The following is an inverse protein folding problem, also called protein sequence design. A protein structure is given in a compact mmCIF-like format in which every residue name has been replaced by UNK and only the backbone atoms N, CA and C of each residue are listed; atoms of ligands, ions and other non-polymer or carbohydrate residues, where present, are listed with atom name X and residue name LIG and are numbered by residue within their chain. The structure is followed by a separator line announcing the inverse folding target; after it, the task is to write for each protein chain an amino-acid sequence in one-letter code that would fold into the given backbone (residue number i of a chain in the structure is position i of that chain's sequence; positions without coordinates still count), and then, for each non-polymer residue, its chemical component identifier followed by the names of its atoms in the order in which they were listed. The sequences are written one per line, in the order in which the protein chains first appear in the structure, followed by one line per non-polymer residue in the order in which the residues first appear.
data_IF_809298689752
#
_entry.id   IF_809298689752
#
_cell.length_a   1.000
_cell.length_b   1.000
_cell.length_c   1.000
_cell.angle_alpha   90.00
_cell.angle_beta   90.00
_cell.angle_gamma   90.00
#
_symmetry.space_group_name_H-M   'P 1'
#
loop_
_entity.id
_entity.type
_entity.pdbx_description
1 polymer ?
#
# COMPACT_ATOMS: atom_id res chain seq x y z
N UNK A 1 17.49 -1.21 12.67
CA UNK A 1 15.92 -1.40 12.45
C UNK A 1 15.39 0.11 12.22
N UNK A 2 14.54 -0.12 11.27
CA UNK A 2 13.70 1.62 10.92
C UNK A 2 12.37 1.11 11.43
N UNK A 3 12.04 1.31 12.57
CA UNK A 3 10.84 1.66 13.27
C UNK A 3 9.49 2.45 12.25
N UNK A 4 8.77 2.05 11.27
CA UNK A 4 7.85 2.76 11.18
C UNK A 4 6.41 2.76 11.86
N UNK A 5 6.74 3.15 13.16
CA UNK A 5 5.57 3.38 14.06
C UNK A 5 4.75 4.43 13.53
N UNK A 6 3.41 4.05 12.38
CA UNK A 6 2.75 5.12 12.27
C UNK A 6 2.17 5.35 11.01
N UNK A 7 2.22 4.52 10.42
CA UNK A 7 1.72 4.50 9.00
C UNK A 7 0.49 3.67 8.86
N UNK A 8 0.11 2.81 10.07
CA UNK A 8 -1.11 1.85 9.74
C UNK A 8 -1.98 2.14 11.43
N UNK A 9 -2.34 3.23 11.27
CA UNK A 9 -3.41 3.59 12.18
C UNK A 9 -4.46 3.89 11.22
N UNK A 10 -5.95 3.43 12.49
CA UNK A 10 -7.27 3.73 12.13
C UNK A 10 -7.58 5.08 11.30
N UNK A 11 -6.39 6.34 11.87
CA UNK A 11 -6.82 7.46 11.53
C UNK A 11 -6.05 8.00 9.90
N UNK A 12 -5.54 6.63 9.64
CA UNK A 12 -4.75 6.96 8.20
C UNK A 12 -5.41 6.62 7.31
N UNK A 13 -5.98 5.01 7.12
CA UNK A 13 -6.80 5.01 6.15
C UNK A 13 -8.51 4.67 6.37
N UNK A 14 -9.56 5.86 5.74
CA UNK A 14 -10.57 5.99 5.63
C UNK A 14 -10.94 4.46 5.35
N UNK A 15 -11.48 3.30 6.09
CA UNK A 15 -12.09 2.29 5.65
C UNK A 15 -13.31 2.38 5.17
N UNK A 16 -13.98 3.16 4.25
CA UNK A 16 -15.37 3.37 4.09
C UNK A 16 -16.14 2.10 3.22
N UNK A 17 -16.96 0.90 4.51
CA UNK A 17 -17.24 -0.30 4.51
C UNK A 17 -18.41 -0.14 5.37
N UNK A 18 -19.37 0.69 4.99
CA UNK A 18 -20.52 0.28 6.27
C UNK A 18 -20.83 1.08 7.21
N UNK A 19 -21.97 0.60 7.98
CA UNK A 19 -21.85 1.01 9.33
C UNK A 19 -22.19 -0.15 10.59
N UNK A 20 -21.24 -0.20 11.43
CA UNK A 20 -19.71 0.04 11.32
C UNK A 20 -19.02 -0.35 10.08
N UNK A 21 -18.35 0.30 10.01
CA UNK A 21 -16.90 -0.41 8.80
C UNK A 21 -15.45 -1.49 9.89
N UNK A 22 -15.43 -2.45 9.88
CA UNK A 22 -14.50 -2.66 10.65
C UNK A 22 -13.80 -2.97 9.66
N UNK A 23 -11.99 -3.01 9.75
CA UNK A 23 -10.80 -3.07 8.74
C UNK A 23 -10.61 -4.56 8.83
N UNK A 24 -10.88 -5.64 7.92
CA UNK A 24 -10.77 -6.67 7.62
C UNK A 24 -9.49 -7.21 6.89
N UNK A 25 -9.07 -5.94 6.30
CA UNK A 25 -7.95 -7.19 5.18
C UNK A 25 -6.63 -6.24 5.50
N UNK A 26 -6.64 -6.55 6.65
CA UNK A 26 -5.12 -5.43 7.09
C UNK A 26 -3.90 -6.03 7.29
N UNK A 27 -3.94 -7.95 6.95
CA UNK A 27 -2.77 -8.33 6.20
C UNK A 27 -1.94 -8.11 5.27
N UNK A 28 -2.60 -7.04 4.18
CA UNK A 28 -1.61 -7.22 2.83
C UNK A 28 -1.32 -5.54 2.64
N UNK A 29 0.31 -5.86 1.61
CA UNK A 29 0.49 -4.14 1.79
C UNK A 29 0.56 -3.48 0.37
N UNK A 30 0.31 -2.59 -0.27
CA UNK A 30 0.56 -2.54 -1.70
C UNK A 30 1.95 -1.47 -1.80
N UNK A 31 2.57 -1.24 -2.30
CA UNK A 31 3.97 -0.41 -2.35
C UNK A 31 3.92 0.09 -3.84
N UNK A 32 3.93 1.10 -4.11
CA UNK A 32 4.48 2.28 -5.24
C UNK A 32 6.00 2.97 -5.48
N UNK A 33 6.18 3.07 -6.46
CA UNK A 33 7.27 4.34 -7.19
C UNK A 33 6.82 5.99 -6.62
N UNK A 34 7.29 6.70 -5.88
CA UNK A 34 7.65 8.10 -5.36
C UNK A 34 7.32 8.89 -6.27
N UNK A 35 7.49 8.29 -7.73
CA UNK A 35 7.75 9.33 -8.45
C UNK A 35 7.85 8.59 -9.99
N UNK A 36 6.57 8.44 -11.27
CA UNK A 36 7.22 8.07 -12.35
C UNK A 36 8.52 7.82 -12.90
N UNK A 37 9.45 9.01 -12.80
CA UNK A 37 10.82 8.61 -13.28
C UNK A 37 11.49 8.02 -12.60
N UNK A 38 11.28 7.68 -11.85
CA UNK A 38 11.80 6.48 -10.82
C UNK A 38 11.73 4.98 -10.99
N UNK A 39 10.24 4.57 -11.69
CA UNK A 39 9.58 3.70 -12.75
C UNK A 39 10.54 3.55 -13.92
N UNK A 40 10.61 4.55 -14.37
CA UNK A 40 11.32 4.48 -15.80
C UNK A 40 12.84 4.18 -15.63
N UNK A 41 13.37 4.91 -14.73
CA UNK A 41 14.97 4.48 -14.35
C UNK A 41 14.89 2.66 -13.71
N UNK A 42 13.73 2.26 -13.18
CA UNK A 42 13.69 0.87 -12.83
C UNK A 42 13.27 -0.33 -14.55
N UNK A 43 13.40 0.94 -15.40
CA UNK A 43 13.07 -0.08 -16.83
C UNK A 43 11.60 -0.65 -17.35
N UNK A 44 10.78 0.27 -16.09
CA UNK A 44 9.27 -0.19 -16.20
C UNK A 44 8.41 1.23 -16.59
N UNK A 45 7.13 0.87 -17.24
CA UNK A 45 6.55 1.76 -17.64
C UNK A 45 6.11 3.57 -17.09
N UNK A 46 6.47 4.54 -16.84
CA UNK A 46 6.14 5.99 -16.28
C UNK A 46 5.04 6.15 -16.18
N UNK A 47 3.67 4.92 -15.59
CA UNK A 47 2.49 5.52 -15.71
C UNK A 47 2.39 5.62 -14.07
N UNK A 48 1.66 7.40 -14.69
CA UNK A 48 1.24 7.94 -12.95
C UNK A 48 0.22 7.43 -12.68
N UNK A 49 -0.16 7.54 -10.88
CA UNK A 49 -0.96 6.65 -10.51
C UNK A 49 -1.14 7.48 -9.11
N UNK A 50 -2.44 8.07 -8.51
CA UNK A 50 -2.75 8.74 -7.75
C UNK A 50 -2.39 8.29 -6.38
N UNK A 51 -1.63 7.55 -5.56
CA UNK A 51 -0.96 6.76 -5.19
C UNK A 51 -0.30 7.26 -3.74
N UNK A 52 0.21 8.49 -3.89
CA UNK A 52 1.05 9.14 -2.67
C UNK A 52 0.11 10.52 -2.44
N UNK A 53 1.25 11.12 -1.72
CA UNK A 53 0.55 12.62 -1.45
C UNK A 53 0.21 13.86 -2.29
N UNK A 54 1.10 13.75 -3.71
CA UNK A 54 0.17 14.82 -4.64
C UNK A 54 -0.19 14.17 -5.73
N UNK A 55 -0.65 13.22 -6.16
CA UNK A 55 -1.21 12.33 -6.50
C UNK A 55 -0.56 11.85 -7.59
N UNK A 56 1.30 12.16 -7.93
CA UNK A 56 1.81 11.88 -9.23
C UNK A 56 2.81 10.51 -8.65
N UNK A 57 2.60 9.32 -8.66
CA UNK A 57 3.10 8.24 -7.84
C UNK A 57 3.30 7.66 -9.45
N UNK A 58 4.42 6.67 -9.27
CA UNK A 58 4.53 5.84 -10.42
C UNK A 58 3.76 4.25 -10.54
N UNK A 59 4.02 3.61 -10.58
CA UNK A 59 3.58 2.59 -11.08
C UNK A 59 3.82 1.35 -9.96
N UNK A 60 2.36 0.76 -9.29
CA UNK A 60 2.72 -0.29 -8.11
C UNK A 60 3.96 -1.54 -8.52
N UNK A 61 4.88 -1.05 -7.14
CA UNK A 61 6.18 -2.60 -7.65
C UNK A 61 5.80 -3.39 -6.42
N UNK A 62 4.93 -3.39 -5.34
CA UNK A 62 4.83 -4.69 -4.47
C UNK A 62 3.33 -4.47 -4.23
N UNK A 63 2.58 -6.16 -4.60
CA UNK A 63 1.36 -6.49 -4.71
C UNK A 63 1.00 -7.88 -3.77
N UNK A 64 0.57 -7.58 -2.41
CA UNK A 64 0.38 -9.09 -1.49
C UNK A 64 -1.01 -9.49 -1.80
N UNK A 65 -1.67 -9.63 -2.62
CA UNK A 65 -3.15 -9.71 -2.67
C UNK A 65 -3.03 -11.17 -3.51
N UNK A 66 -1.80 -11.72 -3.48
CA UNK A 66 -1.63 -12.99 -4.45
C UNK A 66 -1.69 -14.45 -2.83
N UNK A 67 -1.04 -13.66 -1.70
CA UNK A 67 -2.04 -14.38 -0.28
C UNK A 67 -3.29 -14.33 -0.32
N UNK A 68 -3.76 -15.38 0.23
CA UNK A 68 -5.27 -15.99 0.72
C UNK A 68 -5.29 -14.77 1.88
N UNK A 69 -6.59 -13.92 1.94
CA UNK A 69 -7.22 -13.35 2.77
C UNK A 69 -6.57 -12.97 4.21
N UNK A 70 -6.55 -14.28 4.94
CA UNK A 70 -5.51 -14.20 5.88
C UNK A 70 -4.26 -14.75 6.05
N UNK A 71 -3.80 -14.71 5.16
CA UNK A 71 -2.74 -15.24 5.00
C UNK A 71 -1.59 -14.25 4.44
N UNK A 72 -1.70 -12.62 3.99
CA UNK A 72 -0.87 -11.91 4.16
C UNK A 72 0.24 -11.59 4.85
N UNK A 73 1.79 -11.14 4.58
CA UNK A 73 2.80 -11.07 5.33
C UNK A 73 2.33 -10.41 6.34
N UNK A 74 1.92 -9.42 6.74
CA UNK A 74 1.59 -8.60 8.30
C UNK A 74 1.54 -9.53 9.06
N UNK A 75 0.44 -10.57 8.60
CA UNK A 75 0.11 -11.66 9.97
C UNK A 75 1.06 -12.02 10.96
N UNK A 76 2.69 -11.85 9.77
CA UNK A 76 3.42 -12.40 11.11
C UNK A 76 4.74 -11.40 12.14
N UNK A 77 3.93 -10.06 11.85
CA UNK A 77 4.98 -8.88 12.19
C UNK A 77 3.77 -8.12 13.45
N UNK A 78 2.66 -8.75 13.76
CA UNK A 78 1.99 -8.00 14.57
C UNK A 78 2.38 -8.08 16.00
#
# INVERSE_FOLDING_TARGET
MVDATGIFSDQTFILNSGVPAFPVELRHLGLWFADPADAVNAECPGTVTPFDGDHNAGIQVLNTMNFPKPAGPLGRIQ
#
